data_IF_533971679756
#
_entry.id   IF_533971679756
#
_cell.length_a   1.000
_cell.length_b   1.000
_cell.length_c   1.000
_cell.angle_alpha   90.00
_cell.angle_beta   90.00
_cell.angle_gamma   90.00
#
_symmetry.space_group_name_H-M   'P 1'
#
loop_
_entity.id
_entity.type
_entity.pdbx_description
1 polymer ?
#
# COMPACT_ATOMS: atom_id res chain seq x y z
N UNK A 1 -27.95 1.36 17.77
CA UNK A 1 -28.35 2.12 16.67
C UNK A 1 -27.92 1.55 15.06
N UNK A 2 -26.82 1.13 14.54
CA UNK A 2 -26.95 0.83 13.29
C UNK A 2 -27.81 0.09 12.84
N UNK A 3 -28.36 -0.99 13.52
CA UNK A 3 -29.09 -1.42 13.07
C UNK A 3 -30.75 -0.90 12.95
N UNK A 4 -30.97 0.41 13.60
CA UNK A 4 -32.15 1.22 13.59
C UNK A 4 -32.02 2.24 12.40
N UNK A 5 -31.21 2.18 11.85
CA UNK A 5 -30.50 3.93 10.96
C UNK A 5 -30.69 2.99 9.45
N UNK A 6 -30.16 1.49 9.18
CA UNK A 6 -30.41 0.44 8.19
C UNK A 6 -31.70 -0.17 7.65
N UNK A 7 -32.91 0.15 8.51
CA UNK A 7 -33.93 -0.59 8.55
C UNK A 7 -34.98 0.82 8.20
N UNK A 8 -35.08 0.60 7.24
CA UNK A 8 -36.21 1.33 6.00
C UNK A 8 -37.55 1.84 6.70
N UNK A 9 -38.15 1.21 7.89
CA UNK A 9 -39.30 1.48 8.46
C UNK A 9 -39.40 1.52 9.81
N UNK A 10 -38.11 2.06 9.96
CA UNK A 10 -37.86 2.49 11.59
C UNK A 10 -37.15 4.13 11.75
N UNK A 11 -38.35 4.73 12.38
CA UNK A 11 -37.27 6.32 12.31
C UNK A 11 -37.34 6.84 13.78
N UNK A 12 -35.63 7.52 13.52
CA UNK A 12 -35.52 7.87 15.38
C UNK A 12 -36.26 9.49 15.32
N UNK A 13 -37.06 9.27 16.51
CA UNK A 13 -37.44 11.08 16.45
C UNK A 13 -36.59 11.58 17.21
N UNK A 14 -35.33 11.12 18.03
CA UNK A 14 -34.62 12.04 18.75
C UNK A 14 -33.18 11.78 18.91
N UNK A 15 -32.30 11.77 18.03
CA UNK A 15 -31.17 11.84 18.38
C UNK A 15 -30.20 12.01 19.50
N UNK A 16 -29.48 10.94 19.90
CA UNK A 16 -28.98 10.77 21.25
C UNK A 16 -27.81 12.24 20.52
N UNK A 17 -27.24 13.12 22.22
CA UNK A 17 -26.23 13.86 22.03
C UNK A 17 -25.02 13.83 22.55
N UNK A 18 -24.78 11.95 22.57
CA UNK A 18 -23.67 12.22 23.55
C UNK A 18 -22.43 11.78 22.29
N UNK A 19 -21.40 12.28 22.24
CA UNK A 19 -20.22 12.01 21.29
C UNK A 19 -20.12 10.63 21.14
N UNK A 20 -20.60 9.54 20.30
CA UNK A 20 -20.30 8.93 19.82
C UNK A 20 -18.99 8.62 19.49
N UNK A 21 -17.89 8.95 19.81
CA UNK A 21 -16.67 8.61 18.67
C UNK A 21 -15.74 7.39 19.47
N UNK A 22 -16.01 7.45 20.62
CA UNK A 22 -15.74 6.19 21.15
C UNK A 22 -16.52 5.14 20.81
N UNK A 23 -17.97 5.08 20.35
CA UNK A 23 -18.99 3.99 19.99
C UNK A 23 -18.50 3.63 18.28
N UNK A 24 -18.05 4.25 17.53
CA UNK A 24 -17.44 3.75 15.80
C UNK A 24 -16.08 4.01 16.51
N UNK A 25 -15.67 3.20 17.07
CA UNK A 25 -14.75 2.47 16.93
C UNK A 25 -14.27 2.50 15.50
N UNK A 26 -13.33 3.30 15.14
CA UNK A 26 -12.59 3.02 13.65
C UNK A 26 -11.54 2.45 13.63
N UNK A 27 -11.65 1.16 14.11
CA UNK A 27 -10.78 -0.07 13.25
C UNK A 27 -11.21 -0.11 12.50
N UNK A 28 -11.13 1.29 11.45
CA UNK A 28 -10.23 1.07 10.02
C UNK A 28 -8.89 0.01 10.81
N UNK A 29 -8.11 -0.77 10.55
CA UNK A 29 -6.76 -1.47 10.35
C UNK A 29 -5.83 -0.49 9.74
N UNK A 30 -5.44 0.82 10.08
CA UNK A 30 -4.70 1.43 9.74
C UNK A 30 -3.40 1.28 10.90
N UNK A 31 -3.46 -0.24 11.40
CA UNK A 31 -2.34 -0.22 11.90
C UNK A 31 -2.30 -1.73 12.12
N UNK A 32 -2.91 -2.44 10.76
CA UNK A 32 -2.22 -3.81 10.34
C UNK A 32 -1.14 -3.67 10.04
N UNK A 33 0.14 -2.77 9.45
CA UNK A 33 1.41 -3.01 8.99
C UNK A 33 1.57 -1.58 9.92
N UNK A 34 2.61 -1.96 10.73
CA UNK A 34 3.26 -0.97 11.51
C UNK A 34 3.87 -0.07 10.54
N UNK A 35 3.83 1.37 10.93
CA UNK A 35 4.33 2.20 10.21
C UNK A 35 6.05 2.32 10.27
N UNK A 36 6.66 1.66 9.14
CA UNK A 36 7.74 1.23 8.86
C UNK A 36 8.59 2.70 8.83
N UNK A 37 8.12 3.89 8.36
CA UNK A 37 9.30 4.90 8.71
C UNK A 37 9.23 5.55 9.95
N UNK A 38 8.33 5.09 11.21
CA UNK A 38 8.51 5.64 12.62
C UNK A 38 9.28 4.77 12.99
N UNK A 39 9.92 3.60 12.89
CA UNK A 39 11.00 2.48 13.15
C UNK A 39 12.11 2.95 12.93
N UNK A 40 12.38 2.78 10.88
CA UNK A 40 13.50 3.12 10.18
C UNK A 40 13.27 3.81 9.17
N UNK A 41 13.92 5.37 9.68
CA UNK A 41 13.93 6.83 8.92
C UNK A 41 14.90 6.31 7.45
N UNK A 42 14.51 7.05 6.77
CA UNK A 42 15.56 7.52 5.39
C UNK A 42 16.69 7.59 5.75
N UNK A 43 17.12 8.41 6.53
CA UNK A 43 18.64 8.78 6.72
C UNK A 43 19.18 7.68 7.59
N UNK A 44 18.53 7.18 8.49
CA UNK A 44 19.05 5.95 8.91
C UNK A 44 18.91 5.17 8.59
N UNK A 45 18.37 4.48 7.62
CA UNK A 45 18.19 3.25 7.08
C UNK A 45 19.49 3.17 5.36
N UNK A 46 19.24 4.18 4.88
CA UNK A 46 20.32 4.56 3.56
C UNK A 46 20.93 5.52 3.61
N UNK A 47 22.06 5.29 2.74
CA UNK A 47 23.34 6.73 2.78
C UNK A 47 24.59 5.81 3.59
N UNK A 48 25.35 6.65 3.79
CA UNK A 48 26.65 7.12 4.42
C UNK A 48 26.63 6.60 5.99
N UNK A 49 25.74 7.77 5.88
CA UNK A 49 24.73 7.41 7.67
C UNK A 49 23.94 5.94 8.63
N UNK A 50 24.04 5.80 7.19
CA UNK A 50 22.70 3.92 7.23
C UNK A 50 23.96 3.27 8.88
N UNK A 51 23.14 2.97 9.88
CA UNK A 51 22.55 2.23 10.50
C UNK A 51 23.08 0.85 10.87
N UNK A 52 21.84 0.20 9.71
CA UNK A 52 21.71 -1.30 9.58
C UNK A 52 22.84 -1.76 8.71
N UNK A 53 23.05 -3.11 9.19
CA UNK A 53 24.15 -4.00 8.61
C UNK A 53 23.20 -5.31 7.75
N UNK A 54 22.05 -5.60 8.34
CA UNK A 54 21.95 -6.23 7.67
C UNK A 54 19.85 -6.41 7.39
N UNK A 55 19.95 -6.88 6.26
CA UNK A 55 18.48 -6.98 6.03
C UNK A 55 17.36 -7.71 6.64
N UNK A 56 16.24 -6.81 7.08
CA UNK A 56 15.31 -8.10 7.85
C UNK A 56 14.72 -9.01 6.08
N UNK A 57 15.20 -9.95 6.37
CA UNK A 57 14.62 -10.63 5.38
C UNK A 57 13.24 -11.72 5.82
N UNK A 58 11.91 -12.34 4.95
CA UNK A 58 11.26 -13.33 5.85
C UNK A 58 11.36 -14.50 5.67
N UNK A 59 12.43 -14.74 4.64
CA UNK A 59 13.01 -16.66 4.72
C UNK A 59 14.21 -16.86 5.16
N UNK A 60 13.37 -18.12 5.83
CA UNK A 60 14.48 -19.02 7.14
C UNK A 60 15.47 -19.55 5.93
N UNK A 61 15.58 -19.94 5.09
CA UNK A 61 16.53 -20.86 4.41
C UNK A 61 16.71 -20.25 2.78
N UNK A 62 18.07 -20.75 2.44
CA UNK A 62 17.94 -20.55 0.71
C UNK A 62 17.42 -20.75 0.23
N UNK A 63 16.81 -21.86 0.12
CA UNK A 63 16.07 -22.68 -1.11
C UNK A 63 14.26 -21.76 -1.09
N UNK A 64 14.48 -21.68 0.20
CA UNK A 64 12.92 -20.55 0.10
C UNK A 64 12.71 -19.28 -0.17
N UNK A 65 14.02 -19.05 -0.39
CA UNK A 65 14.17 -17.82 -0.86
C UNK A 65 14.31 -17.26 -2.56
N UNK A 66 14.96 -18.48 -2.70
CA UNK A 66 15.38 -18.93 -4.27
C UNK A 66 13.57 -18.91 -5.27
N UNK A 67 12.96 -19.99 -4.26
CA UNK A 67 11.47 -20.39 -4.97
C UNK A 67 10.82 -18.72 -4.68
N UNK A 68 11.09 -18.26 -3.78
CA UNK A 68 10.22 -16.64 -3.38
C UNK A 68 10.51 -15.84 -4.85
N UNK A 69 11.58 -15.77 -5.12
CA UNK A 69 12.39 -14.84 -6.25
C UNK A 69 12.23 -15.64 -7.44
N UNK A 70 11.86 -16.60 -7.75
CA UNK A 70 11.32 -17.71 -8.74
C UNK A 70 10.25 -17.03 -9.45
N UNK A 71 9.18 -16.97 -8.41
CA UNK A 71 7.61 -17.07 -8.28
C UNK A 71 7.38 -15.38 -8.25
N UNK A 72 8.16 -14.17 -8.17
CA UNK A 72 8.34 -13.07 -8.34
C UNK A 72 8.31 -12.35 -9.86
N UNK A 73 9.57 -13.09 -9.97
CA UNK A 73 10.09 -13.09 -11.78
C UNK A 73 9.19 -13.58 -12.12
N UNK A 74 8.10 -14.43 -12.08
CA UNK A 74 6.95 -15.02 -12.97
C UNK A 74 6.21 -14.76 -12.95
N UNK A 75 5.75 -14.11 -12.37
CA UNK A 75 4.31 -12.97 -11.44
C UNK A 75 4.84 -11.62 -12.61
N UNK A 76 6.26 -11.07 -12.35
CA UNK A 76 6.18 -9.63 -12.97
C UNK A 76 5.89 -9.40 -14.51
N UNK A 77 5.07 -8.24 -14.46
CA UNK A 77 4.92 -7.95 -16.17
C UNK A 77 4.72 -6.33 -16.58
N UNK A 78 5.57 -6.38 -17.24
CA UNK A 78 6.38 -5.48 -18.03
C UNK A 78 4.85 -3.92 -18.35
N UNK A 79 3.57 -4.44 -18.81
CA UNK A 79 3.00 -3.68 -19.06
C UNK A 79 2.14 -2.87 -17.42
N UNK A 80 2.78 -3.65 -16.44
CA UNK A 80 1.96 -3.08 -15.45
C UNK A 80 3.08 -2.23 -14.22
N UNK A 81 4.50 -2.52 -14.93
CA UNK A 81 5.03 -1.75 -14.07
C UNK A 81 5.03 -0.34 -15.25
N UNK A 82 4.73 0.96 -14.02
CA UNK A 82 4.52 2.36 -14.56
C UNK A 82 6.24 2.87 -14.41
N UNK A 83 7.01 2.41 -13.85
CA UNK A 83 8.28 2.91 -13.31
C UNK A 83 9.51 2.46 -14.49
N UNK A 84 8.47 1.73 -15.29
CA UNK A 84 9.71 1.14 -16.24
C UNK A 84 10.25 2.52 -16.85
N UNK A 85 11.74 2.86 -16.71
CA UNK A 85 12.36 3.87 -17.88
C UNK A 85 12.92 2.51 -18.90
N UNK A 86 11.87 3.29 -19.89
CA UNK A 86 12.19 2.65 -21.46
C UNK A 86 13.27 4.33 -22.31
N UNK A 87 14.24 3.72 -22.50
CA UNK A 87 15.46 4.62 -23.18
C UNK A 87 14.50 5.15 -24.51
N UNK A 88 14.60 6.85 -24.29
CA UNK A 88 13.74 7.68 -25.40
C UNK A 88 14.42 7.47 -26.36
N UNK A 89 13.82 6.67 -27.26
CA UNK A 89 14.40 6.30 -28.70
C UNK A 89 14.45 7.80 -29.51
N UNK A 90 13.93 9.04 -29.48
CA UNK A 90 13.97 10.16 -29.58
C UNK A 90 12.71 10.34 -30.89
N UNK A 91 12.31 8.85 -30.96
CA UNK A 91 11.14 8.85 -32.38
C UNK A 91 9.74 9.09 -32.24
N UNK A 92 9.70 10.58 -31.75
CA UNK A 92 7.84 10.99 -31.89
C UNK A 92 7.14 10.52 -33.36
N UNK A 93 6.43 9.52 -33.32
CA UNK A 93 5.75 8.84 -34.23
C UNK A 93 4.77 10.02 -34.18
N UNK A 94 4.60 11.00 -35.44
CA UNK A 94 3.47 12.56 -35.53
C UNK A 94 2.59 11.73 -35.72
N UNK A 95 1.70 11.19 -35.08
CA UNK A 95 -0.04 11.16 -35.49
C UNK A 95 -0.48 12.64 -36.11
N UNK A 96 -0.40 12.36 -37.59
CA UNK A 96 -1.36 13.39 -38.30
C UNK A 96 -2.41 13.14 -37.70
N UNK A 97 -3.14 14.47 -37.21
CA UNK A 97 -4.58 14.41 -37.65
C UNK A 97 -4.82 15.06 -38.96
N UNK A 98 -5.27 14.07 -39.49
CA UNK A 98 -6.26 14.04 -40.69
C UNK A 98 -7.16 14.92 -41.05
N UNK A 99 -7.28 16.10 -41.70
CA UNK A 99 -8.35 16.74 -42.04
C UNK A 99 -9.62 16.17 -41.89
#
# INVERSE_FOLDING_TARGET
MKTVMKDPYRVVMKQSRLPLSLLHDRIKPHNSKVHILDTETFETTFGPKSQRKRPNLLASDMQSLVASAIAEASNYSQDKDRDLVTEDTGVRYTVGTGT
#
